data_IF_868729029725
#
_entry.id   IF_868729029725
#
_cell.length_a   1.000
_cell.length_b   1.000
_cell.length_c   1.000
_cell.angle_alpha   90.00
_cell.angle_beta   90.00
_cell.angle_gamma   90.00
#
_symmetry.space_group_name_H-M   'P 1'
#
loop_
_entity.id
_entity.type
_entity.pdbx_description
1 polymer ?
#
# COMPACT_ATOMS: atom_id res chain seq x y z
N UNK A 1 2.41 -25.94 -1.82
CA UNK A 1 3.43 -25.26 -3.34
C UNK A 1 2.11 -24.24 -4.38
N UNK A 2 1.99 -23.12 -4.01
CA UNK A 2 1.17 -21.83 -4.87
C UNK A 2 2.50 -21.55 -5.38
N UNK A 3 1.70 -22.42 -6.83
CA UNK A 3 2.65 -21.43 -7.96
C UNK A 3 3.06 -20.07 -8.17
N UNK A 4 3.81 -19.55 -8.19
CA UNK A 4 4.44 -17.86 -7.79
C UNK A 4 3.08 -17.38 -8.79
N UNK A 5 2.57 -16.61 -8.07
CA UNK A 5 1.74 -15.31 -8.61
C UNK A 5 2.37 -13.86 -9.33
N UNK A 6 2.44 -14.04 -10.53
CA UNK A 6 3.15 -13.12 -11.26
C UNK A 6 3.81 -11.99 -10.59
N UNK A 7 4.26 -11.48 -10.14
CA UNK A 7 5.19 -10.17 -9.22
C UNK A 7 3.73 -8.85 -9.37
N UNK A 8 3.31 -8.67 -10.31
CA UNK A 8 1.81 -7.89 -10.67
C UNK A 8 0.84 -8.31 -9.74
N UNK A 9 0.40 -9.60 -10.19
CA UNK A 9 -0.37 -9.93 -9.47
C UNK A 9 -0.56 -9.93 -8.00
N UNK A 10 0.37 -10.08 -7.32
CA UNK A 10 0.46 -10.09 -5.81
C UNK A 10 0.74 -8.83 -5.37
N UNK A 11 1.43 -8.07 -6.26
CA UNK A 11 1.43 -6.32 -5.49
C UNK A 11 -0.36 -5.93 -6.18
N UNK A 12 -0.69 -6.00 -6.97
CA UNK A 12 -1.72 -5.45 -7.52
C UNK A 12 -3.13 -6.27 -5.77
N UNK A 13 -3.08 -7.59 -5.86
CA UNK A 13 -3.74 -8.18 -4.85
C UNK A 13 -3.70 -7.48 -3.35
N UNK A 14 -1.99 -7.09 -2.77
CA UNK A 14 -1.73 -6.67 -2.10
C UNK A 14 -2.70 -5.08 -1.79
N UNK A 15 -2.57 -4.14 -3.05
CA UNK A 15 -2.89 -3.11 -2.78
C UNK A 15 -4.74 -2.84 -2.91
N UNK A 16 -5.20 -3.74 -3.46
CA UNK A 16 -6.43 -4.29 -3.29
C UNK A 16 -7.03 -4.70 -2.19
N UNK A 17 -6.67 -5.72 -1.24
CA UNK A 17 -6.76 -6.19 0.18
C UNK A 17 -6.61 -4.82 1.39
N UNK A 18 -5.79 -3.81 0.82
CA UNK A 18 -5.20 -2.70 1.55
C UNK A 18 -5.91 -1.73 1.47
N UNK A 19 -6.57 -1.08 0.12
CA UNK A 19 -7.89 -0.75 -0.12
C UNK A 19 -9.22 -0.84 0.59
N UNK A 20 -9.48 -2.62 0.68
CA UNK A 20 -10.29 -3.13 1.41
C UNK A 20 -10.42 -2.62 3.02
N UNK A 21 -9.23 -3.19 3.36
CA UNK A 21 -8.82 -2.51 4.68
C UNK A 21 -9.31 -1.67 5.90
N UNK A 22 -8.48 -0.59 4.23
CA UNK A 22 -9.05 0.32 4.31
C UNK A 22 -10.29 1.02 4.53
N UNK A 23 -11.47 0.62 3.66
CA UNK A 23 -12.32 1.49 3.29
C UNK A 23 -13.38 0.89 4.02
N UNK A 24 -13.70 -0.96 4.23
CA UNK A 24 -14.23 -1.20 5.01
C UNK A 24 -14.63 -1.19 6.47
N UNK A 25 -13.81 -0.94 7.45
CA UNK A 25 -14.18 0.19 8.35
C UNK A 25 -13.81 1.53 8.92
N UNK A 26 -14.57 2.50 9.05
CA UNK A 26 -14.00 3.70 9.47
C UNK A 26 -13.19 3.88 10.55
N UNK A 27 -13.56 2.52 11.78
CA UNK A 27 -13.03 3.26 13.06
C UNK A 27 -11.52 2.46 12.76
N UNK A 28 -11.37 1.55 12.65
CA UNK A 28 -9.92 0.40 12.40
C UNK A 28 -9.36 1.60 11.39
N UNK A 29 -9.71 2.02 10.14
CA UNK A 29 -8.71 2.86 9.22
C UNK A 29 -7.84 4.32 10.39
N UNK A 30 -9.22 4.84 10.89
CA UNK A 30 -8.53 5.83 11.92
C UNK A 30 -8.05 5.54 13.36
N UNK A 31 -7.87 4.61 13.73
CA UNK A 31 -7.02 3.72 14.48
C UNK A 31 -5.58 3.20 13.85
N UNK A 32 -5.92 2.91 13.10
CA UNK A 32 -4.52 2.74 12.63
C UNK A 32 -3.87 3.78 11.84
N UNK A 33 -4.40 4.53 10.98
CA UNK A 33 -3.89 6.01 11.07
C UNK A 33 -3.20 6.91 12.26
N UNK A 34 -3.86 7.08 13.39
CA UNK A 34 -3.14 7.11 14.78
C UNK A 34 -2.33 6.56 15.02
N UNK A 35 -2.20 5.05 14.50
CA UNK A 35 -1.27 4.18 15.79
C UNK A 35 0.29 4.77 14.55
N UNK A 36 -0.23 4.49 13.52
CA UNK A 36 0.83 5.00 12.45
C UNK A 36 1.72 5.94 12.27
N UNK A 37 1.09 7.08 12.85
CA UNK A 37 1.55 8.41 12.96
C UNK A 37 1.47 9.26 14.24
N UNK A 38 1.34 8.55 14.99
CA UNK A 38 1.69 8.54 16.57
C UNK A 38 2.92 9.93 16.83
N UNK A 39 2.57 10.84 17.65
CA UNK A 39 3.79 11.66 17.51
C UNK A 39 4.34 11.60 19.03
N UNK A 40 4.18 10.09 19.44
CA UNK A 40 4.69 9.76 21.00
C UNK A 40 5.61 8.94 21.06
N UNK A 41 5.29 7.95 19.65
CA UNK A 41 6.18 6.81 19.41
C UNK A 41 7.40 7.08 18.63
N UNK A 42 8.19 6.47 18.92
CA UNK A 42 9.24 6.74 17.85
C UNK A 42 8.96 5.95 16.38
N UNK A 43 9.78 6.51 15.73
CA UNK A 43 9.70 5.38 13.90
C UNK A 43 9.83 3.75 14.09
N UNK A 44 10.83 3.63 15.13
CA UNK A 44 10.93 2.12 15.69
C UNK A 44 10.33 1.86 15.81
N UNK A 45 9.17 2.05 17.48
CA UNK A 45 8.46 1.16 18.19
C UNK A 45 6.98 1.56 17.25
N UNK A 46 7.08 2.44 16.27
CA UNK A 46 6.10 2.24 15.28
C UNK A 46 6.35 1.00 14.09
N UNK A 47 7.08 0.92 13.46
CA UNK A 47 7.62 -0.07 12.57
C UNK A 47 7.42 -1.42 13.53
N UNK A 48 7.99 -1.68 14.96
CA UNK A 48 7.98 -3.02 15.55
C UNK A 48 6.43 -3.46 15.70
N UNK A 49 5.76 -2.45 16.23
CA UNK A 49 3.91 -2.53 16.31
C UNK A 49 3.56 -3.28 14.67
N UNK A 50 4.15 -2.64 13.66
CA UNK A 50 3.76 -3.73 12.19
C UNK A 50 4.85 -4.44 11.62
N UNK A 51 5.70 -4.59 12.08
CA UNK A 51 6.59 -5.17 11.37
C UNK A 51 6.43 -6.78 10.75
N UNK A 52 5.65 -7.25 10.95
CA UNK A 52 5.20 -8.87 9.83
C UNK A 52 4.72 -8.22 8.65
N UNK A 53 3.65 -6.76 8.79
CA UNK A 53 2.85 -6.59 7.78
C UNK A 53 4.03 -5.50 6.66
N UNK A 54 4.82 -4.73 7.28
CA UNK A 54 5.95 -4.47 6.60
C UNK A 54 6.77 -4.95 6.15
N UNK A 55 7.64 -6.20 7.02
CA UNK A 55 8.31 -7.07 6.18
C UNK A 55 7.85 -7.67 4.73
N UNK A 56 6.73 -8.33 5.05
CA UNK A 56 5.71 -8.89 3.87
C UNK A 56 5.76 -8.05 2.77
N UNK A 57 5.30 -6.26 3.05
CA UNK A 57 5.34 -5.77 1.93
C UNK A 57 6.52 -5.57 1.31
N UNK A 58 8.05 -5.27 1.79
CA UNK A 58 8.84 -5.13 1.55
C UNK A 58 9.46 -5.76 0.58
N UNK A 59 9.59 -7.24 1.25
CA UNK A 59 9.69 -8.73 0.47
C UNK A 59 8.94 -8.51 -1.08
N UNK A 60 7.94 -8.44 -0.95
CA UNK A 60 7.28 -8.49 -2.32
C UNK A 60 7.28 -7.75 -3.03
N UNK A 61 7.98 -6.21 -2.71
CA UNK A 61 8.86 -5.32 -3.80
C UNK A 61 9.67 -5.46 -4.44
N UNK A 62 11.05 -6.14 -3.69
CA UNK A 62 12.07 -6.32 -3.61
C UNK A 62 12.25 -7.51 -4.39
N UNK A 63 10.92 -8.74 -4.24
CA UNK A 63 11.19 -9.69 -5.58
C UNK A 63 10.77 -9.03 -6.56
N UNK A 64 9.58 -8.48 -6.53
CA UNK A 64 9.24 -7.61 -7.97
C UNK A 64 10.41 -6.92 -9.17
N UNK A 65 11.27 -6.25 -8.13
CA UNK A 65 12.20 -5.65 -8.75
C UNK A 65 13.66 -6.47 -9.09
N UNK A 66 13.66 -7.39 -8.85
CA UNK A 66 14.59 -8.88 -8.85
C UNK A 66 13.98 -9.45 -9.84
N UNK A 67 12.92 -8.95 -10.29
CA UNK A 67 12.30 -9.68 -11.59
C UNK A 67 12.15 -8.53 -12.71
N UNK A 68 12.19 -7.58 -12.56
CA UNK A 68 12.52 -6.21 -13.63
C UNK A 68 11.02 -5.51 -13.60
N UNK A 69 10.05 -5.97 -12.31
CA UNK A 69 8.80 -5.23 -12.78
C UNK A 69 8.21 -4.37 -12.03
N UNK A 70 9.07 -3.74 -11.53
CA UNK A 70 9.10 -2.73 -10.37
C UNK A 70 10.55 -2.05 -10.38
N UNK A 71 10.33 -0.44 -10.41
CA UNK A 71 11.58 0.10 -10.66
C UNK A 71 12.51 0.41 -9.35
N UNK A 72 13.66 0.62 -9.89
CA UNK A 72 14.34 0.26 -8.93
C UNK A 72 14.71 1.45 -7.56
N UNK A 73 15.02 1.24 -6.40
CA UNK A 73 15.24 1.94 -5.15
C UNK A 73 14.74 1.49 -4.01
N UNK A 74 14.55 1.68 -3.18
CA UNK A 74 14.49 1.55 -1.46
C UNK A 74 13.09 0.77 -1.43
N UNK A 75 12.85 -0.74 -1.39
CA UNK A 75 11.62 -1.29 -1.57
C UNK A 75 10.87 -0.71 -0.06
N UNK A 76 11.00 -0.39 0.86
CA UNK A 76 10.60 0.10 1.73
C UNK A 76 9.95 1.26 1.82
N UNK A 77 10.43 2.35 0.70
CA UNK A 77 10.04 3.64 0.30
C UNK A 77 8.99 3.34 -0.73
N UNK A 78 8.88 2.58 -1.20
CA UNK A 78 8.01 2.43 -2.55
C UNK A 78 7.07 1.67 -1.84
N UNK A 79 6.68 1.09 -1.13
CA UNK A 79 5.60 0.45 -0.12
C UNK A 79 5.17 1.49 0.39
N UNK A 80 5.93 2.02 1.27
CA UNK A 80 5.48 3.47 2.28
C UNK A 80 4.33 4.62 1.55
N UNK A 81 5.50 4.82 -0.02
CA UNK A 81 4.51 5.35 -0.53
C UNK A 81 3.34 4.96 -1.23
N UNK A 82 3.35 3.89 -1.67
CA UNK A 82 1.85 2.99 -2.13
C UNK A 82 0.73 3.23 -0.71
N UNK A 83 1.27 3.02 -0.05
CA UNK A 83 0.56 2.54 1.33
C UNK A 83 0.09 4.11 2.09
N UNK A 84 0.66 4.82 1.60
CA UNK A 84 0.47 6.31 2.01
C UNK A 84 -0.48 7.06 1.07
N UNK A 85 -0.05 6.85 -0.08
CA UNK A 85 -0.47 7.47 -1.49
C UNK A 85 -2.46 6.51 -1.10
N UNK A 86 -2.98 5.65 -0.99
CA UNK A 86 -4.08 4.89 -0.98
C UNK A 86 -4.75 5.22 0.62
N UNK A 87 -4.03 5.33 1.80
CA UNK A 87 -4.71 5.94 2.67
C UNK A 87 -5.22 7.04 3.01
N UNK A 88 -4.39 7.86 2.11
CA UNK A 88 -4.80 9.76 1.97
C UNK A 88 -5.70 9.91 1.41
N UNK A 89 -5.64 8.80 -0.19
CA UNK A 89 -7.13 9.30 -1.43
C UNK A 89 -8.82 8.74 -0.20
N UNK A 90 -8.26 7.35 0.62
CA UNK A 90 -9.16 6.87 0.51
C UNK A 90 -9.65 8.00 1.86
N UNK A 91 -9.02 8.37 2.99
CA UNK A 91 -9.41 9.59 3.95
C UNK A 91 -9.89 10.68 3.54
N UNK A 92 -9.78 11.08 2.18
CA UNK A 92 -9.98 12.21 2.14
C UNK A 92 -11.25 12.03 0.96
N UNK A 93 -11.56 10.72 0.60
CA UNK A 93 -13.03 10.34 -0.32
C UNK A 93 -14.25 9.87 0.76
N UNK A 94 -13.69 9.72 1.94
CA UNK A 94 -14.78 8.90 2.89
C UNK A 94 -16.02 10.05 3.45
N UNK A 95 -15.47 11.39 3.46
CA UNK A 95 -16.72 12.74 3.90
C UNK A 95 -17.75 12.39 2.39
N UNK A 96 -17.20 12.10 1.35
CA UNK A 96 -18.38 12.15 0.13
C UNK A 96 -19.49 11.06 0.98
N UNK A 97 -20.84 11.65 0.56
CA UNK A 97 -21.85 10.13 1.02
C UNK A 97 -22.16 8.98 -0.30
N UNK A 98 -21.47 9.28 -1.41
CA UNK A 98 -21.12 8.48 -2.19
C UNK A 98 -20.81 7.20 -1.83
N UNK A 99 -21.32 6.16 -2.11
CA UNK A 99 -20.15 5.00 -2.05
C UNK A 99 -18.92 4.99 -3.00
N UNK A 100 -17.75 4.17 -2.23
CA UNK A 100 -17.06 4.38 -3.48
C UNK A 100 -17.27 3.27 -4.30
N UNK A 101 -17.28 3.60 -5.74
CA UNK A 101 -17.47 2.54 -6.94
C UNK A 101 -15.87 1.68 -6.94
N UNK A 102 -16.79 0.52 -7.69
CA UNK A 102 -15.56 -0.27 -8.04
C UNK A 102 -14.68 0.54 -8.88
N UNK A 103 -14.86 1.31 -9.77
CA UNK A 103 -14.03 1.96 -10.81
C UNK A 103 -13.18 3.09 -9.78
N UNK A 104 -13.80 3.38 -8.87
CA UNK A 104 -12.97 4.28 -8.41
C UNK A 104 -11.41 3.27 -7.45
N UNK A 105 -12.42 2.62 -7.20
CA UNK A 105 -11.51 1.50 -5.89
C UNK A 105 -9.88 1.14 -7.22
N UNK A 106 -10.63 0.71 -8.43
CA UNK A 106 -9.56 0.22 -9.68
C UNK A 106 -9.11 1.21 -9.82
N UNK A 107 -9.43 2.74 -10.16
CA UNK A 107 -8.41 3.52 -10.66
C UNK A 107 -6.96 3.92 -9.38
N UNK A 108 -7.49 3.82 -7.99
CA UNK A 108 -6.47 3.97 -6.97
C UNK A 108 -5.10 2.94 -7.19
N UNK A 109 -5.78 1.79 -7.26
CA UNK A 109 -4.91 0.44 -7.60
C UNK A 109 -3.60 0.69 -8.37
N UNK A 110 -4.72 1.11 -10.11
CA UNK A 110 -3.96 1.25 -11.28
C UNK A 110 -3.09 2.65 -11.03
N UNK A 111 -3.48 3.58 -9.91
CA UNK A 111 -2.06 4.90 -10.21
C UNK A 111 -1.21 4.22 -8.90
N UNK A 112 -1.73 3.83 -8.38
CA UNK A 112 -0.47 3.26 -7.03
C UNK A 112 0.59 1.73 -8.09
N UNK A 113 0.14 1.06 -8.86
CA UNK A 113 0.63 0.12 -9.65
C UNK A 113 1.60 0.78 -10.39
N UNK A 114 1.66 2.11 -11.38
CA UNK A 114 1.75 3.10 -12.49
C UNK A 114 2.96 3.91 -11.53
N UNK A 115 2.73 4.26 -10.25
CA UNK A 115 3.85 4.89 -9.47
C UNK A 115 5.06 3.79 -8.96
N UNK A 116 4.59 2.41 -9.12
CA UNK A 116 5.75 1.46 -8.81
C UNK A 116 6.26 1.51 -10.56
N UNK A 117 5.80 1.09 -10.88
CA UNK A 117 6.63 0.70 -12.43
C UNK A 117 6.70 1.35 -13.82
N UNK A 118 6.78 2.71 -13.08
CA UNK A 118 7.13 3.91 -14.31
C UNK A 118 8.34 4.11 -13.96
N UNK A 119 9.37 4.43 -15.27
CA UNK A 119 10.89 4.05 -15.24
C UNK A 119 10.87 5.68 -14.31
N UNK A 120 12.24 5.42 -13.83
CA UNK A 120 13.00 6.44 -13.29
C UNK A 120 13.84 7.14 -14.29
N UNK A 121 13.59 7.61 -15.35
CA UNK A 121 14.41 9.02 -16.52
C UNK A 121 15.27 9.19 -15.42
N UNK A 122 16.39 8.61 -15.57
CA UNK A 122 17.95 9.02 -15.46
C UNK A 122 18.03 10.67 -16.33
#
# INVERSE_FOLDING_TARGET
MAADLPHEKRIRQYLERYVDFIWEDAERAALFDYLNNNPVRTLEQTADLFRDFLAYTDAIILAAQEADSVRSGSPKLLASFARGATRHTLKRRRPNPLPLEPEERQLIIDMCWSALTGANKA
#
